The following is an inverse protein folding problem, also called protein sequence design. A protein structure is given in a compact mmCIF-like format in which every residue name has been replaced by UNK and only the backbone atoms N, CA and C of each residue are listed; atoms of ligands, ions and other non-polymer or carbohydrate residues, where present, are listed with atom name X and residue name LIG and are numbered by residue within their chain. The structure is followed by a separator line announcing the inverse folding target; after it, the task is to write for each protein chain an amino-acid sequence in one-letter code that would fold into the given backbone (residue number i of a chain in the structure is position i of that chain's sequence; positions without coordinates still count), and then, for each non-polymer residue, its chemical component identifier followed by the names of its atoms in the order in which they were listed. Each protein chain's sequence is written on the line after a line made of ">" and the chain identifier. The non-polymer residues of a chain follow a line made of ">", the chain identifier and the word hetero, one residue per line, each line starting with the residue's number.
data_IF_245556968324
#
_entry.id   IF_245556968324
#
_cell.length_a   1.000
_cell.length_b   1.000
_cell.length_c   1.000
_cell.angle_alpha   90.00
_cell.angle_beta   90.00
_cell.angle_gamma   90.00
#
_symmetry.space_group_name_H-M   'P 1'
#
loop_
_entity.id
_entity.type
_entity.pdbx_description
1 polymer ?
#
# COMPACT_ATOMS: atom_id res chain seq x y z
N UNK A 1 -1.66 27.68 -8.55
CA UNK A 1 -2.25 28.04 -9.44
C UNK A 1 -3.06 27.28 -10.52
N UNK A 2 -4.00 27.08 -10.41
CA UNK A 2 -5.12 26.17 -11.78
C UNK A 2 -4.16 26.68 -13.51
N UNK A 3 -3.79 25.48 -14.03
CA UNK A 3 -3.01 25.97 -15.75
C UNK A 3 -4.73 26.52 -16.17
N UNK A 4 -4.44 27.69 -16.86
CA UNK A 4 -5.28 28.80 -17.81
C UNK A 4 -5.56 28.07 -18.74
N UNK A 5 -5.07 26.52 -19.69
CA UNK A 5 -5.12 26.43 -20.52
C UNK A 5 -6.33 24.89 -20.56
N UNK A 6 -7.38 25.49 -21.11
CA UNK A 6 -8.35 24.86 -21.83
C UNK A 6 -8.21 23.12 -21.65
N UNK A 7 -8.85 22.59 -22.18
CA UNK A 7 -9.51 20.70 -22.20
C UNK A 7 -8.02 19.94 -21.87
N UNK A 8 -7.04 20.46 -21.80
CA UNK A 8 -5.86 19.97 -21.37
C UNK A 8 -5.68 20.16 -19.87
N UNK A 9 -6.23 21.36 -19.36
CA UNK A 9 -6.18 21.42 -17.99
C UNK A 9 -7.07 20.10 -17.35
N UNK A 10 -6.36 19.68 -15.84
CA UNK A 10 -7.12 18.56 -15.44
C UNK A 10 -8.46 18.79 -14.39
N UNK A 11 -9.33 18.29 -14.44
CA UNK A 11 -10.97 18.24 -14.28
C UNK A 11 -10.28 18.33 -11.91
N UNK A 12 -11.37 18.51 -11.83
CA UNK A 12 -11.54 19.15 -10.11
C UNK A 12 -10.94 17.89 -9.23
N UNK A 13 -11.53 16.34 -10.02
CA UNK A 13 -11.65 15.00 -9.43
C UNK A 13 -10.08 14.60 -9.45
N UNK A 14 -9.39 15.03 -10.71
CA UNK A 14 -8.10 14.95 -10.92
C UNK A 14 -7.30 15.60 -10.00
N UNK A 15 -7.99 16.87 -10.22
CA UNK A 15 -7.13 17.72 -8.96
C UNK A 15 -6.27 16.81 -8.03
N UNK A 16 -7.91 16.79 -6.56
CA UNK A 16 -7.84 16.13 -5.55
C UNK A 16 -6.77 14.86 -5.62
N UNK A 17 -7.47 13.95 -6.49
CA UNK A 17 -6.30 12.78 -6.50
C UNK A 17 -4.76 12.86 -6.90
N UNK A 18 -4.72 13.80 -7.46
CA UNK A 18 -3.02 14.43 -7.30
C UNK A 18 -2.53 14.62 -5.79
N UNK A 19 -3.65 15.29 -5.51
CA UNK A 19 -3.02 16.08 -4.11
C UNK A 19 -3.22 14.95 -3.40
N UNK A 20 -4.22 14.05 -2.86
CA UNK A 20 -3.88 13.15 -2.17
C UNK A 20 -3.51 11.81 -2.54
N UNK A 21 -2.91 11.53 -3.45
CA UNK A 21 -1.87 10.70 -4.21
C UNK A 21 -0.29 11.06 -3.62
N UNK A 22 -0.06 12.71 -3.51
CA UNK A 22 1.05 13.39 -3.01
C UNK A 22 1.44 12.86 -1.69
N UNK A 23 0.21 12.81 -0.69
CA UNK A 23 0.60 12.85 0.39
C UNK A 23 1.10 14.28 1.31
N UNK A 24 0.63 15.25 0.39
CA UNK A 24 1.36 16.27 1.03
C UNK A 24 2.69 16.53 0.64
N UNK A 25 3.28 16.44 0.18
CA UNK A 25 4.56 16.33 -0.62
C UNK A 25 5.24 16.34 -1.98
N UNK A 26 6.15 16.94 -2.08
CA UNK A 26 6.44 16.97 -3.35
C UNK A 26 7.23 15.60 -4.00
N UNK A 27 6.60 15.06 -5.24
CA UNK A 27 7.07 13.83 -5.56
C UNK A 27 8.15 13.88 -6.31
N UNK A 28 8.99 14.72 -6.23
CA UNK A 28 10.41 14.13 -7.16
C UNK A 28 11.35 13.36 -6.02
N UNK A 29 11.84 12.27 -6.11
CA UNK A 29 12.56 11.52 -4.75
C UNK A 29 13.53 12.01 -3.57
N UNK A 30 14.12 13.16 -4.45
CA UNK A 30 15.68 13.73 -4.23
C UNK A 30 15.05 15.06 -3.14
N UNK A 31 13.53 15.39 -3.24
CA UNK A 31 12.92 16.73 -2.54
C UNK A 31 12.38 16.41 -1.68
N UNK A 32 11.43 15.75 -1.83
CA UNK A 32 10.13 15.34 -0.74
C UNK A 32 9.72 16.46 0.18
N UNK A 33 9.93 17.75 0.15
CA UNK A 33 9.27 18.66 0.95
C UNK A 33 7.84 19.10 0.70
N UNK A 34 7.42 19.52 1.99
CA UNK A 34 5.86 19.97 2.03
C UNK A 34 5.37 20.65 0.92
N UNK A 35 4.37 20.48 0.61
CA UNK A 35 3.34 21.38 -0.61
C UNK A 35 2.32 22.34 -0.10
N UNK A 36 2.19 22.27 1.43
CA UNK A 36 1.74 23.01 2.17
C UNK A 36 2.48 23.62 3.46
N UNK A 37 2.49 24.92 3.03
CA UNK A 37 3.72 25.62 4.03
C UNK A 37 2.97 26.53 4.93
N UNK A 38 3.51 26.59 6.15
CA UNK A 38 2.88 28.24 7.41
C UNK A 38 3.58 29.09 6.95
N UNK A 39 3.10 30.44 6.37
CA UNK A 39 3.87 31.36 6.08
C UNK A 39 3.38 32.78 6.70
N UNK A 40 3.82 32.77 8.67
CA UNK A 40 3.33 33.67 9.25
C UNK A 40 1.71 33.05 9.50
N UNK A 41 0.77 34.29 9.65
CA UNK A 41 -0.88 33.75 9.88
C UNK A 41 -1.70 33.22 8.55
N UNK A 42 -0.59 32.74 7.48
CA UNK A 42 -1.23 32.70 5.94
C UNK A 42 -0.57 30.95 5.63
N UNK A 43 -1.50 29.94 5.01
CA UNK A 43 -1.45 28.72 4.84
C UNK A 43 -1.06 29.07 3.26
N UNK A 44 0.10 28.47 2.50
CA UNK A 44 0.03 28.67 1.30
C UNK A 44 0.61 27.47 0.78
N UNK A 45 0.11 27.25 -0.74
CA UNK A 45 0.51 25.98 -1.64
C UNK A 45 1.33 26.61 -2.17
N UNK A 46 2.77 25.67 -2.08
CA UNK A 46 3.53 25.61 -3.36
C UNK A 46 4.01 24.88 -4.18
N UNK A 47 2.44 23.67 -4.24
CA UNK A 47 2.57 22.59 -4.85
C UNK A 47 2.22 22.88 -6.37
N UNK A 48 2.52 22.49 -7.92
CA UNK A 48 2.27 22.89 -8.91
C UNK A 48 2.29 21.71 -9.39
N UNK A 49 1.13 21.63 -10.25
CA UNK A 49 1.23 20.31 -11.09
C UNK A 49 1.73 20.62 -12.56
N UNK A 50 2.36 19.94 -12.65
CA UNK A 50 3.43 20.06 -14.01
C UNK A 50 2.84 18.06 -14.86
N UNK A 51 2.88 18.59 -16.19
CA UNK A 51 2.74 18.07 -17.02
C UNK A 51 3.52 17.09 -17.58
N UNK A 52 3.63 15.67 -17.44
CA UNK A 52 4.44 14.81 -17.86
C UNK A 52 5.26 14.93 -19.43
N UNK A 53 3.84 14.28 -20.45
CA UNK A 53 3.96 15.18 -21.54
C UNK A 53 3.38 16.87 -22.11
N UNK A 54 3.85 17.13 -22.85
CA UNK A 54 3.32 18.62 -23.19
C UNK A 54 1.84 18.59 -22.82
N UNK A 55 1.23 19.99 -22.62
CA UNK A 55 -0.26 20.46 -22.71
C UNK A 55 -0.15 21.02 -24.14
N UNK A 56 0.62 21.21 -24.89
CA UNK A 56 0.22 21.96 -26.05
C UNK A 56 1.40 20.97 -27.06
N UNK A 57 0.91 21.06 -28.65
CA UNK A 57 1.57 20.69 -29.47
C UNK A 57 3.27 21.34 -29.41
N UNK A 58 4.21 20.87 -29.72
CA UNK A 58 5.49 21.04 -30.14
C UNK A 58 5.93 22.00 -28.71
N UNK A 59 5.43 21.44 -27.41
CA UNK A 59 6.25 21.91 -26.07
C UNK A 59 6.72 20.34 -25.65
N UNK A 60 8.04 20.79 -24.92
CA UNK A 60 8.93 20.08 -23.75
C UNK A 60 7.85 18.61 -24.01
N UNK A 61 8.65 17.46 -24.03
CA UNK A 61 8.32 15.93 -24.50
C UNK A 61 6.87 15.81 -25.06
N UNK A 62 6.87 16.42 -26.50
CA UNK A 62 5.22 16.51 -27.19
C UNK A 62 5.12 14.76 -26.56
N UNK A 63 3.95 14.51 -26.78
CA UNK A 63 3.51 13.10 -27.90
C UNK A 63 2.05 13.51 -28.18
N UNK A 64 2.15 13.37 -29.57
CA UNK A 64 1.14 13.73 -30.43
C UNK A 64 -0.33 12.66 -30.67
N UNK A 65 0.72 11.36 -29.70
CA UNK A 65 -0.72 10.60 -29.85
C UNK A 65 -1.76 10.89 -28.92
N UNK A 66 -1.69 12.25 -27.72
CA UNK A 66 -2.58 12.23 -26.68
C UNK A 66 -3.23 13.14 -27.02
N UNK A 67 -4.71 13.02 -26.80
CA UNK A 67 -6.02 13.94 -27.42
C UNK A 67 -5.80 15.16 -26.17
N UNK A 68 -6.24 16.24 -26.58
CA UNK A 68 -6.56 17.20 -25.33
C UNK A 68 -6.91 16.83 -24.27
N UNK A 69 -8.20 16.05 -24.05
CA UNK A 69 -8.58 15.44 -22.81
C UNK A 69 -7.44 14.17 -22.04
N UNK A 70 -6.14 13.73 -22.81
CA UNK A 70 -6.13 12.81 -21.94
C UNK A 70 -4.25 13.56 -21.64
N UNK A 71 -4.32 14.98 -22.05
CA UNK A 71 -3.34 15.41 -21.20
C UNK A 71 -2.98 16.04 -20.09
N UNK A 72 -5.02 16.42 -19.70
CA UNK A 72 -5.37 16.28 -18.32
C UNK A 72 -5.31 15.58 -17.19
N UNK A 73 -5.56 14.20 -17.74
CA UNK A 73 -5.53 12.93 -17.13
C UNK A 73 -4.64 13.02 -16.18
N UNK A 74 -5.01 12.08 -15.17
CA UNK A 74 -4.32 12.15 -13.83
C UNK A 74 -2.69 11.23 -14.17
N UNK A 75 -2.69 10.68 -15.18
CA UNK A 75 -1.70 9.82 -15.39
C UNK A 75 -0.26 10.29 -16.11
N UNK A 76 -0.95 12.00 -16.91
CA UNK A 76 0.09 12.56 -17.63
C UNK A 76 -0.06 13.83 -16.32
N UNK A 77 0.10 13.78 -15.36
CA UNK A 77 0.69 15.15 -14.05
C UNK A 77 1.28 14.39 -12.96
N UNK A 78 2.05 15.21 -12.89
CA UNK A 78 2.64 14.67 -11.29
C UNK A 78 2.55 16.24 -10.36
N UNK A 79 2.38 16.06 -9.25
CA UNK A 79 2.47 17.08 -8.43
C UNK A 79 4.21 16.92 -7.48
N UNK A 80 4.33 18.40 -7.96
CA UNK A 80 5.94 18.64 -7.22
C UNK A 80 5.89 20.37 -6.64
N UNK A 81 6.65 20.56 -5.45
CA UNK A 81 6.77 21.96 -5.37
C UNK A 81 7.28 22.93 -6.74
N UNK A 82 7.29 24.25 -6.61
CA UNK A 82 7.68 25.41 -7.41
C UNK A 82 8.60 25.11 -7.97
N UNK A 83 9.96 24.74 -7.25
CA UNK A 83 11.33 24.73 -7.69
C UNK A 83 11.68 23.47 -8.45
N UNK A 84 10.77 22.66 -8.00
CA UNK A 84 11.19 21.48 -8.97
C UNK A 84 10.32 21.19 -10.32
N UNK A 85 9.40 22.00 -9.88
CA UNK A 85 8.32 22.34 -11.62
C UNK A 85 9.02 22.93 -12.39
N UNK A 86 10.23 24.36 -11.63
CA UNK A 86 11.00 25.49 -12.57
C UNK A 86 12.38 24.59 -13.14
N UNK A 87 12.41 23.11 -12.94
CA UNK A 87 13.44 22.44 -13.16
C UNK A 87 13.53 21.50 -14.39
N UNK A 88 11.98 21.34 -14.29
CA UNK A 88 11.87 19.80 -15.23
C UNK A 88 11.50 20.47 -16.41
N UNK A 89 10.93 22.18 -16.29
CA UNK A 89 10.34 22.81 -17.25
C UNK A 89 11.68 23.72 -18.02
N UNK A 90 12.40 23.91 -17.52
CA UNK A 90 13.88 24.47 -17.77
C UNK A 90 15.43 23.78 -18.25
N UNK A 91 14.93 22.74 -18.21
CA UNK A 91 15.99 21.49 -17.85
C UNK A 91 15.48 20.08 -18.36
N UNK A 92 14.21 20.33 -19.98
CA UNK A 92 13.90 19.32 -20.10
C UNK A 92 14.36 17.60 -20.80
N UNK A 93 15.73 18.50 -21.09
CA UNK A 93 16.61 17.55 -22.02
C UNK A 93 17.27 16.26 -20.57
N UNK A 94 17.27 17.04 -19.28
CA UNK A 94 17.47 16.39 -17.77
C UNK A 94 16.43 15.49 -17.25
N UNK A 95 15.33 15.86 -17.32
CA UNK A 95 13.65 15.24 -17.14
C UNK A 95 13.07 14.53 -17.79
N UNK A 96 13.59 13.36 -18.39
CA UNK A 96 12.77 12.71 -19.44
C UNK A 96 11.02 12.08 -19.01
N UNK A 97 10.51 12.03 -19.73
CA UNK A 97 8.79 11.69 -19.61
C UNK A 97 9.45 10.21 -18.44
N UNK A 98 9.91 9.53 -19.16
CA UNK A 98 9.65 8.00 -18.16
C UNK A 98 10.65 7.91 -16.40
N UNK A 99 11.03 8.85 -16.34
CA UNK A 99 12.08 9.45 -15.01
C UNK A 99 10.57 9.93 -14.45
N UNK A 100 10.03 10.74 -14.66
CA UNK A 100 9.05 11.74 -14.56
C UNK A 100 8.02 10.47 -13.89
N UNK A 101 7.65 9.72 -14.77
CA UNK A 101 6.74 8.70 -14.15
C UNK A 101 7.01 8.07 -13.42
N UNK A 102 8.37 7.46 -13.28
CA UNK A 102 8.71 6.43 -12.71
C UNK A 102 8.61 7.18 -10.98
N UNK A 103 8.53 8.83 -10.74
CA UNK A 103 8.91 9.69 -9.60
C UNK A 103 7.53 9.59 -9.14
N UNK A 104 6.95 9.14 -9.87
CA UNK A 104 5.27 9.72 -9.90
C UNK A 104 4.51 8.21 -9.19
N UNK A 105 5.00 7.22 -9.65
CA UNK A 105 4.86 5.41 -9.33
C UNK A 105 5.31 5.70 -8.30
N UNK A 106 6.53 5.63 -8.32
CA UNK A 106 7.33 5.01 -6.95
C UNK A 106 6.67 6.06 -5.70
N UNK A 107 6.41 7.16 -5.61
CA UNK A 107 6.06 8.18 -4.62
C UNK A 107 4.58 7.23 -3.90
N UNK A 108 4.02 7.35 -5.42
CA UNK A 108 2.40 6.66 -4.73
C UNK A 108 2.46 5.00 -3.95
N UNK A 109 3.62 4.27 -4.79
CA UNK A 109 3.49 3.17 -3.50
C UNK A 109 4.20 3.15 -2.78
N UNK A 110 5.18 4.28 -2.24
CA UNK A 110 5.32 4.80 -0.77
C UNK A 110 4.20 4.92 -0.27
N UNK A 111 3.75 6.17 -0.42
CA UNK A 111 2.28 6.18 0.27
C UNK A 111 1.41 5.26 0.21
N UNK A 112 1.07 4.17 -0.24
CA UNK A 112 0.52 3.05 -0.08
C UNK A 112 1.02 2.10 0.29
N UNK A 113 2.24 1.70 0.31
CA UNK A 113 3.23 1.37 1.71
C UNK A 113 2.84 1.40 3.13
N UNK A 114 2.82 2.96 3.01
CA UNK A 114 2.54 3.17 4.88
C UNK A 114 1.41 2.81 5.12
N UNK A 115 0.07 2.61 4.15
CA UNK A 115 -1.39 2.22 4.53
C UNK A 115 -1.38 0.89 4.70
N UNK A 116 -0.29 0.10 4.52
CA UNK A 116 -0.20 -1.44 4.73
C UNK A 116 -0.50 -2.14 3.06
N UNK A 117 -0.76 -0.91 1.61
CA UNK A 117 -1.33 -1.75 0.39
C UNK A 117 0.09 -1.97 -0.04
N UNK A 118 0.84 -2.82 0.27
CA UNK A 118 1.95 -3.75 -0.21
C UNK A 118 1.66 -4.67 -1.48
N UNK A 119 1.84 -4.63 -2.59
CA UNK A 119 1.73 -4.79 -3.62
C UNK A 119 3.55 -5.68 -3.99
N UNK A 120 3.37 -6.96 -4.76
CA UNK A 120 4.48 -7.13 -5.16
C UNK A 120 4.75 -7.89 -6.45
N UNK A 121 5.55 -7.77 -7.28
CA UNK A 121 6.10 -8.02 -8.55
C UNK A 121 6.10 -9.72 -8.67
N UNK A 122 6.47 -10.72 -7.89
CA UNK A 122 6.71 -11.86 -7.74
C UNK A 122 6.04 -12.46 -6.65
N UNK A 123 6.14 -14.12 -6.76
CA UNK A 123 5.44 -14.59 -5.44
C UNK A 123 6.46 -15.03 -4.47
N UNK A 124 6.99 -15.16 -4.54
CA UNK A 124 8.46 -15.25 -3.71
C UNK A 124 8.55 -13.84 -2.65
N UNK A 125 8.53 -12.80 -3.52
CA UNK A 125 8.28 -11.77 -2.68
C UNK A 125 7.49 -11.48 -1.35
N UNK A 126 6.10 -12.09 -1.77
CA UNK A 126 4.86 -12.15 -1.24
C UNK A 126 5.51 -13.42 -0.13
N UNK A 127 5.52 -14.37 -0.13
CA UNK A 127 6.37 -15.56 0.42
C UNK A 127 7.00 -14.95 1.55
N UNK A 128 8.18 -14.17 1.25
CA UNK A 128 8.98 -13.97 2.56
C UNK A 128 8.92 -13.13 3.38
N UNK A 129 7.35 -12.44 2.85
CA UNK A 129 7.01 -11.27 3.71
C UNK A 129 5.85 -12.24 4.76
N UNK A 130 5.47 -13.15 4.03
CA UNK A 130 3.87 -13.86 4.96
C UNK A 130 4.64 -14.68 5.45
N UNK A 131 5.88 -15.08 5.17
CA UNK A 131 6.57 -16.32 6.17
C UNK A 131 7.09 -15.73 7.65
N UNK A 132 7.22 -14.44 7.81
CA UNK A 132 7.48 -13.51 8.80
C UNK A 132 6.41 -13.89 9.87
N UNK A 133 5.12 -13.51 9.45
CA UNK A 133 4.22 -13.88 10.77
C UNK A 133 3.73 -14.82 10.90
N UNK A 134 3.68 -15.45 10.09
CA UNK A 134 3.49 -17.62 10.20
C UNK A 134 4.53 -17.68 11.27
N UNK A 135 5.85 -17.77 10.96
CA UNK A 135 6.72 -18.13 11.74
C UNK A 135 6.67 -17.82 13.23
N UNK A 136 6.28 -16.12 13.82
CA UNK A 136 6.04 -15.41 14.84
C UNK A 136 4.41 -16.46 15.77
N UNK A 137 3.57 -16.20 14.70
CA UNK A 137 2.28 -17.19 15.10
C UNK A 137 2.27 -18.50 15.74
N UNK A 138 3.75 -19.24 14.83
CA UNK A 138 3.39 -20.93 15.43
C UNK A 138 4.71 -20.84 16.22
N UNK A 139 5.72 -20.16 16.19
CA UNK A 139 6.20 -20.13 17.53
C UNK A 139 5.41 -19.75 19.20
N UNK A 140 4.97 -18.72 18.67
CA UNK A 140 3.62 -18.14 20.11
C UNK A 140 2.51 -19.47 20.40
N UNK A 141 2.16 -20.09 19.02
CA UNK A 141 0.99 -21.31 19.33
C UNK A 141 1.77 -22.43 20.18
N UNK A 142 3.41 -23.23 19.70
CA UNK A 142 3.91 -24.14 20.29
C UNK A 142 4.61 -23.75 21.69
N UNK A 143 4.63 -22.48 22.08
CA UNK A 143 5.64 -21.99 23.09
C UNK A 143 4.85 -22.21 24.33
N UNK A 144 2.73 -21.66 23.98
CA UNK A 144 2.23 -20.75 25.01
C UNK A 144 0.74 -21.15 24.76
N UNK A 145 0.31 -21.97 23.46
CA UNK A 145 -0.72 -22.14 22.84
C UNK A 145 -1.21 -23.48 23.83
N UNK A 146 -2.62 -24.15 23.47
CA UNK A 146 -3.27 -25.27 24.01
C UNK A 146 -2.94 -26.58 23.13
N UNK A 147 -1.30 -26.55 23.20
CA UNK A 147 -0.59 -28.39 22.50
C UNK A 147 -0.70 -29.05 23.94
N UNK A 148 -0.50 -30.67 23.31
CA UNK A 148 -0.30 -31.54 24.19
C UNK A 148 0.60 -31.19 25.99
N UNK A 149 1.60 -30.62 25.18
CA UNK A 149 2.87 -30.22 26.12
C UNK A 149 2.31 -29.26 27.45
N UNK A 150 1.52 -28.15 26.63
CA UNK A 150 1.08 -26.95 27.40
C UNK A 150 0.44 -27.32 28.22
N UNK A 151 -0.44 -28.60 28.43
CA UNK A 151 -1.91 -28.87 28.63
C UNK A 151 -1.00 -29.68 29.92
N UNK A 152 -0.47 -30.29 30.46
CA UNK A 152 0.11 -31.73 31.37
C UNK A 152 0.10 -30.67 32.60
N UNK A 153 0.32 -29.32 32.50
CA UNK A 153 0.13 -28.69 34.17
C UNK A 153 -0.72 -27.35 33.79
N UNK A 154 -2.00 -27.70 35.06
CA UNK A 154 -2.96 -27.04 34.89
C UNK A 154 -2.39 -25.73 36.08
N UNK A 155 -1.63 -25.46 36.65
CA UNK A 155 -0.77 -24.24 37.18
C UNK A 155 0.08 -23.13 36.21
N UNK A 156 0.11 -23.45 35.13
CA UNK A 156 1.15 -22.70 34.14
C UNK A 156 0.49 -21.86 33.49
N UNK A 157 1.13 -20.49 33.85
CA UNK A 157 0.61 -19.43 33.60
C UNK A 157 0.47 -19.60 31.67
N UNK A 158 0.74 -20.07 31.00
CA UNK A 158 1.20 -20.47 29.33
C UNK A 158 -0.67 -19.59 29.02
N UNK A 159 -1.83 -20.48 29.70
CA UNK A 159 -3.03 -19.96 29.34
C UNK A 159 -3.16 -18.53 29.36
N UNK A 160 -2.98 -17.93 30.41
CA UNK A 160 -3.08 -16.28 30.65
C UNK A 160 -2.17 -15.61 29.75
N UNK A 161 -0.92 -16.54 29.45
CA UNK A 161 0.19 -15.60 28.64
C UNK A 161 -0.63 -15.78 26.85
N UNK A 162 -0.79 -16.87 26.89
CA UNK A 162 -1.35 -16.99 25.52
C UNK A 162 -2.63 -16.34 24.83
N UNK A 163 -3.23 -15.93 25.83
CA UNK A 163 -4.88 -14.85 25.42
C UNK A 163 -4.01 -13.94 25.27
N UNK A 164 -3.02 -13.16 26.02
CA UNK A 164 -2.22 -11.68 26.15
C UNK A 164 -1.31 -12.27 24.69
N UNK A 165 -0.80 -13.06 24.16
CA UNK A 165 0.21 -13.17 22.86
C UNK A 165 -1.14 -12.98 21.82
N UNK A 166 -2.50 -13.62 21.98
CA UNK A 166 -3.48 -13.39 21.04
C UNK A 166 -3.82 -11.97 20.40
N UNK A 167 -3.93 -11.36 21.67
CA UNK A 167 -4.53 -9.95 21.24
C UNK A 167 -3.45 -9.23 20.79
N UNK A 168 -2.06 -9.64 21.25
CA UNK A 168 -1.05 -8.20 21.23
C UNK A 168 -0.10 -8.63 19.90
N UNK A 169 -0.32 -10.07 19.45
CA UNK A 169 0.58 -10.71 18.27
C UNK A 169 -0.25 -11.56 17.56
N UNK A 170 -1.09 -12.65 17.51
CA UNK A 170 -1.70 -13.28 16.58
C UNK A 170 -2.86 -12.52 15.91
N UNK A 171 -3.84 -12.07 16.22
CA UNK A 171 -5.02 -11.29 15.97
C UNK A 171 -4.40 -10.02 14.96
N UNK A 172 -3.44 -9.36 15.66
CA UNK A 172 -2.92 -8.21 14.36
C UNK A 172 -1.78 -8.99 13.38
N UNK A 173 -1.23 -9.99 13.24
CA UNK A 173 -0.83 -10.77 12.70
C UNK A 173 -1.96 -11.26 11.66
N UNK A 174 -2.75 -11.96 11.68
CA UNK A 174 -3.87 -12.82 10.71
C UNK A 174 -4.16 -11.61 10.04
N UNK A 175 -4.75 -10.63 10.87
CA UNK A 175 -5.19 -8.96 9.93
C UNK A 175 -4.24 -8.56 9.09
N UNK A 176 -2.58 -8.83 9.06
CA UNK A 176 -1.73 -8.71 8.34
C UNK A 176 -1.49 -9.22 7.02
N UNK A 177 -1.40 -10.47 7.46
CA UNK A 177 -1.37 -11.82 6.77
C UNK A 177 -2.62 -11.66 5.82
N UNK A 178 -3.91 -11.95 6.26
CA UNK A 178 -5.29 -11.39 5.27
C UNK A 178 -4.63 -10.35 4.19
N UNK A 179 -5.01 -9.04 4.62
CA UNK A 179 -4.27 -7.68 3.55
C UNK A 179 -3.19 -8.22 2.73
N UNK A 180 -2.03 -8.55 3.02
CA UNK A 180 -1.01 -8.93 2.03
C UNK A 180 -1.57 -10.27 1.08
N UNK A 181 -2.24 -11.03 1.04
CA UNK A 181 -2.84 -12.30 0.53
C UNK A 181 -3.89 -10.77 -0.69
N UNK A 182 -4.84 -10.64 0.19
CA UNK A 182 -5.88 -9.97 -0.71
C UNK A 182 -4.56 -8.71 -1.83
N UNK A 183 -3.95 -8.06 -1.07
CA UNK A 183 -3.32 -6.91 -2.24
C UNK A 183 -2.50 -7.82 -2.98
N UNK A 184 -1.84 -9.01 -3.23
CA UNK A 184 -1.40 -9.93 -3.91
C UNK A 184 -2.33 -10.81 -4.38
N UNK A 185 -3.69 -11.03 -4.56
CA UNK A 185 -4.65 -11.83 -4.93
C UNK A 185 -4.16 -12.30 -6.51
N UNK A 186 -3.62 -11.54 -7.13
CA UNK A 186 -3.38 -11.35 -8.39
C UNK A 186 -2.43 -12.57 -8.95
N UNK A 187 -1.35 -12.99 -8.24
CA UNK A 187 -0.18 -13.40 -7.90
C UNK A 187 -0.59 -15.32 -7.64
N UNK A 188 -2.10 -15.59 -7.21
CA UNK A 188 -2.40 -16.61 -6.78
C UNK A 188 -2.80 -17.66 -7.70
N UNK A 189 -2.66 -19.14 -7.73
CA UNK A 189 -2.89 -20.14 -8.31
C UNK A 189 -4.63 -20.36 -8.20
N UNK A 190 -5.50 -20.98 -8.32
CA UNK A 190 -6.92 -21.43 -8.41
C UNK A 190 -7.04 -22.33 -6.70
N UNK A 191 -6.04 -23.10 -6.71
CA UNK A 191 -6.11 -23.65 -5.55
C UNK A 191 -5.57 -22.94 -4.35
N UNK A 192 -5.09 -22.26 -4.81
CA UNK A 192 -4.19 -21.19 -3.38
C UNK A 192 -5.71 -20.06 -3.06
N UNK A 193 -6.00 -19.72 -3.91
CA UNK A 193 -7.38 -18.92 -3.93
C UNK A 193 -8.61 -19.85 -2.98
N UNK A 194 -8.76 -20.96 -3.59
CA UNK A 194 -9.87 -21.67 -2.41
C UNK A 194 -9.24 -22.22 -0.94
N UNK A 195 -7.67 -21.99 -0.79
CA UNK A 195 -6.96 -22.38 0.47
C UNK A 195 -7.14 -21.15 1.48
N UNK A 196 -7.37 -19.98 0.25
CA UNK A 196 -6.96 -18.32 1.26
C UNK A 196 -8.28 -17.98 1.57
N UNK A 197 -9.74 -18.42 0.92
CA UNK A 197 -10.51 -18.68 1.28
C UNK A 197 -11.28 -19.13 2.45
N UNK A 198 -10.88 -20.25 3.23
CA UNK A 198 -10.71 -20.92 4.42
C UNK A 198 -9.86 -20.30 5.06
N UNK A 199 -9.01 -20.03 4.78
CA UNK A 199 -8.05 -19.20 6.35
C UNK A 199 -8.95 -17.59 6.71
N UNK A 200 -9.21 -17.03 5.85
CA UNK A 200 -10.45 -15.78 6.27
C UNK A 200 -11.24 -16.29 6.92
N UNK A 201 -12.36 -17.48 6.31
CA UNK A 201 -13.24 -18.19 7.50
C UNK A 201 -12.60 -18.63 8.97
N UNK A 202 -11.80 -18.93 9.07
CA UNK A 202 -10.83 -19.45 10.01
C UNK A 202 -9.95 -18.06 11.39
N UNK A 203 -9.87 -17.14 10.42
CA UNK A 203 -9.27 -15.70 10.74
C UNK A 203 -10.73 -14.74 11.65
N UNK A 204 -11.70 -15.20 10.33
CA UNK A 204 -12.63 -13.97 11.29
C UNK A 204 -13.38 -15.02 12.63
N UNK A 205 -13.66 -16.73 12.17
CA UNK A 205 -13.77 -17.36 13.68
C UNK A 205 -12.95 -17.01 14.78
N UNK A 206 -11.78 -17.01 14.30
CA UNK A 206 -10.60 -17.28 15.41
C UNK A 206 -11.11 -15.46 15.96
N UNK A 207 -11.08 -15.00 15.40
CA UNK A 207 -10.72 -13.55 15.99
C UNK A 207 -12.32 -13.01 16.85
N UNK A 208 -13.74 -14.01 16.46
CA UNK A 208 -14.68 -13.57 16.59
C UNK A 208 -14.67 -14.11 18.09
N UNK A 209 -13.89 -15.18 18.22
CA UNK A 209 -13.98 -16.07 19.92
C UNK A 209 -13.04 -15.50 20.65
N UNK A 210 -12.28 -14.84 20.31
CA UNK A 210 -10.95 -14.18 21.09
C UNK A 210 -11.25 -12.38 21.16
N UNK A 211 -11.77 -11.93 20.76
CA UNK A 211 -12.68 -10.77 21.47
C UNK A 211 -14.14 -10.73 21.90
N UNK A 212 -14.72 -11.98 21.67
CA UNK A 212 -15.40 -12.33 23.16
C UNK A 212 -17.08 -12.51 21.90
N UNK A 213 -16.99 -11.57 20.65
CA UNK A 213 -18.03 -11.85 19.50
C UNK A 213 -18.86 -12.93 20.02
N UNK A 214 -18.45 -14.67 20.44
CA UNK A 214 -18.60 -15.61 19.84
C UNK A 214 -18.45 -16.69 21.11
N UNK A 215 -18.97 -16.87 21.98
CA UNK A 215 -18.62 -18.72 22.80
C UNK A 215 -18.48 -20.13 21.77
N UNK A 216 -18.72 -19.90 20.40
CA UNK A 216 -18.72 -21.12 19.94
C UNK A 216 -17.35 -21.73 19.15
N UNK A 217 -17.12 -22.98 18.86
CA UNK A 217 -15.37 -23.14 18.62
C UNK A 217 -15.71 -23.18 16.68
N UNK A 218 -15.09 -22.17 16.43
CA UNK A 218 -14.90 -21.71 15.08
C UNK A 218 -14.08 -23.00 14.29
N UNK A 219 -13.74 -22.60 12.78
CA UNK A 219 -13.62 -23.59 12.34
C UNK A 219 -11.17 -23.60 12.68
N UNK A 220 -10.85 -24.46 12.54
CA UNK A 220 -9.31 -24.89 12.02
C UNK A 220 -8.62 -24.05 11.34
N UNK A 221 -7.71 -24.16 11.62
CA UNK A 221 -6.37 -23.41 10.73
C UNK A 221 -6.44 -24.39 9.54
N UNK A 222 -6.18 -23.76 8.07
CA UNK A 222 -6.27 -24.71 7.00
C UNK A 222 -4.70 -25.21 7.04
N UNK A 223 -3.71 -26.34 7.27
CA UNK A 223 -2.92 -26.39 7.15
C UNK A 223 -2.10 -26.13 5.55
N UNK A 224 -2.75 -26.29 4.83
CA UNK A 224 -2.21 -25.57 3.05
C UNK A 224 -1.84 -24.33 3.28
N UNK A 225 -2.28 -23.50 4.19
CA UNK A 225 -2.59 -21.93 4.04
C UNK A 225 -1.04 -21.71 4.52
N UNK A 226 0.18 -22.49 5.11
CA UNK A 226 1.10 -22.59 5.75
C UNK A 226 2.38 -22.24 4.28
N UNK A 227 1.96 -22.81 3.12
CA UNK A 227 2.10 -23.39 1.57
C UNK A 227 1.66 -22.14 0.96
N UNK A 228 1.13 -21.14 1.27
CA UNK A 228 0.44 -20.11 0.46
C UNK A 228 1.92 -19.39 -0.24
N UNK A 229 2.01 -19.06 -1.61
CA UNK A 229 3.17 -18.66 -2.35
C UNK A 229 4.31 -19.48 -2.51
N UNK A 230 4.22 -20.62 -2.01
CA UNK A 230 5.63 -22.01 -2.34
C UNK A 230 5.52 -21.86 -4.21
N UNK A 231 6.62 -21.88 -4.59
CA UNK A 231 6.92 -22.31 -6.18
C UNK A 231 7.05 -20.84 -6.81
#
# INVERSE_FOLDING_TARGET
>A
MACSRGKASPNANTIRRLFASSGGFCQNPQCLQPLFVDAGDKNITIGELAHIFSAIDNGPRTNTDLTDEQRGQFDNIILVCANCHTKIDKAEEHFTDEMIRSWKKDHIDKINATFGVKTYENRESVRQELEKYFRENNTIFVTYGPTQENSVDPENPNAEVWLRKIQSHILPNNRKIQRLVEQNYHLMSEDEKNVFSKLCVHIDDFESKHLGLTDANGSRFPEAASELFIG
#
